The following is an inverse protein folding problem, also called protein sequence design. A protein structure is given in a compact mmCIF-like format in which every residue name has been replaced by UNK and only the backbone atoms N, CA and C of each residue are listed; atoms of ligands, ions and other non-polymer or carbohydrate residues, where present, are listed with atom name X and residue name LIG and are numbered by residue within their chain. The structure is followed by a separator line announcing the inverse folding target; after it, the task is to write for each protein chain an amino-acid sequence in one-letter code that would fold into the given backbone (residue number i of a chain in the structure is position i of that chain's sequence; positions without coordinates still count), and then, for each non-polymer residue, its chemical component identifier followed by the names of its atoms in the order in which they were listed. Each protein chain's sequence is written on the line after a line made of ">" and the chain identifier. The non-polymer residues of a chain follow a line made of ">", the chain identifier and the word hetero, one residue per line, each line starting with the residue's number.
data_IF_806609127699
#
_entry.id   IF_806609127699
#
_cell.length_a   1.000
_cell.length_b   1.000
_cell.length_c   1.000
_cell.angle_alpha   90.00
_cell.angle_beta   90.00
_cell.angle_gamma   90.00
#
_symmetry.space_group_name_H-M   'P 1'
#
loop_
_entity.id
_entity.type
_entity.pdbx_description
1 polymer ?
#
# COMPACT_ATOMS: atom_id res chain seq x y z
N UNK A 1 6.67 -5.33 15.38
CA UNK A 1 5.49 -4.83 15.33
C UNK A 1 4.35 -5.24 16.05
N UNK A 2 3.53 -4.18 17.09
CA UNK A 2 2.24 -4.58 17.78
C UNK A 2 1.17 -4.73 16.89
N UNK A 3 0.52 -6.12 16.68
CA UNK A 3 -0.52 -6.23 15.45
C UNK A 3 -1.93 -5.43 16.10
N UNK A 4 -1.94 -4.68 17.25
CA UNK A 4 -3.25 -3.81 17.53
C UNK A 4 -2.69 -1.67 16.48
N UNK A 5 -1.30 -1.90 16.28
CA UNK A 5 -1.00 -0.71 15.09
C UNK A 5 -1.49 -0.60 14.06
N UNK A 6 -2.23 0.05 13.76
CA UNK A 6 -2.70 0.19 12.27
C UNK A 6 -1.28 0.59 11.14
N UNK A 7 -0.83 -0.11 10.51
CA UNK A 7 -0.17 0.19 9.39
C UNK A 7 -0.51 -0.08 7.85
N UNK A 8 -0.18 0.80 6.94
CA UNK A 8 -0.82 0.58 5.57
C UNK A 8 0.54 -0.36 4.67
N UNK A 9 0.30 -0.67 3.88
CA UNK A 9 1.12 -1.12 2.85
C UNK A 9 0.78 -0.71 1.46
N UNK A 10 1.54 -0.45 0.70
CA UNK A 10 2.09 0.36 -0.70
C UNK A 10 1.91 -0.82 -1.59
N UNK A 11 1.41 -0.53 -3.12
CA UNK A 11 0.89 -1.64 -3.67
C UNK A 11 2.81 -2.34 -4.70
N UNK A 12 3.56 -1.54 -4.39
CA UNK A 12 4.80 -2.19 -4.26
C UNK A 12 5.49 -3.20 -3.34
N UNK A 13 5.16 -3.31 -2.13
CA UNK A 13 5.10 -3.97 -1.32
C UNK A 13 4.12 -5.43 -1.47
N UNK A 14 3.35 -5.38 -1.75
CA UNK A 14 2.36 -6.75 -2.21
C UNK A 14 3.03 -7.00 -3.47
N UNK A 15 3.37 -6.31 -4.65
CA UNK A 15 3.96 -6.78 -5.95
C UNK A 15 5.24 -7.89 -5.38
N UNK A 16 5.93 -7.29 -4.80
CA UNK A 16 6.97 -8.37 -4.19
C UNK A 16 6.75 -10.10 -3.75
N UNK A 17 5.42 -9.99 -3.58
CA UNK A 17 5.35 -11.59 -3.07
C UNK A 17 5.30 -11.97 -4.73
N UNK A 18 5.07 -11.55 -5.83
CA UNK A 18 5.34 -12.50 -7.34
C UNK A 18 6.73 -12.31 -8.04
N UNK A 19 7.83 -11.55 -7.07
CA UNK A 19 9.00 -11.27 -7.29
C UNK A 19 9.90 -12.67 -7.08
N UNK A 20 10.81 -12.76 -8.10
CA UNK A 20 12.12 -13.63 -7.66
C UNK A 20 13.09 -13.31 -6.44
N UNK A 21 12.90 -12.17 -6.03
CA UNK A 21 13.39 -11.80 -4.94
C UNK A 21 13.19 -11.82 -3.94
N UNK A 22 13.59 -13.32 -3.40
CA UNK A 22 13.51 -14.37 -2.21
C UNK A 22 13.01 -13.03 -0.70
N UNK A 23 14.51 -12.45 -0.82
CA UNK A 23 14.60 -11.57 0.34
C UNK A 23 13.34 -10.87 0.77
N UNK A 24 13.44 -10.00 -0.94
CA UNK A 24 11.92 -9.14 -0.57
C UNK A 24 10.87 -9.67 -0.39
N UNK A 25 9.96 -10.49 -1.19
CA UNK A 25 9.18 -11.43 -1.10
C UNK A 25 8.59 -11.63 0.16
N UNK A 26 9.81 -12.43 0.99
CA UNK A 26 9.83 -12.92 2.57
C UNK A 26 9.15 -11.80 3.38
N UNK A 27 10.14 -10.31 3.13
CA UNK A 27 9.51 -9.32 4.06
C UNK A 27 8.46 -8.87 3.86
N UNK A 28 7.61 -8.94 2.60
CA UNK A 28 6.00 -8.35 1.92
C UNK A 28 5.53 -9.36 3.01
N UNK A 29 5.76 -10.72 2.60
CA UNK A 29 4.51 -11.98 3.48
C UNK A 29 4.53 -12.03 5.03
N UNK A 30 5.94 -11.26 5.47
CA UNK A 30 5.84 -11.09 6.85
C UNK A 30 4.85 -9.69 7.17
N UNK A 31 4.56 -8.71 6.66
CA UNK A 31 3.92 -7.50 6.67
C UNK A 31 2.38 -7.77 6.47
N UNK A 32 2.01 -8.70 5.17
CA UNK A 32 1.34 -9.19 5.10
C UNK A 32 -0.18 -10.23 6.23
N UNK A 33 0.72 -11.00 7.08
CA UNK A 33 0.78 -11.64 8.07
C UNK A 33 0.38 -10.95 9.49
N UNK A 34 0.66 -9.86 9.45
CA UNK A 34 0.32 -8.85 10.42
C UNK A 34 -1.07 -8.39 9.94
N UNK A 35 -1.81 -8.07 9.02
CA UNK A 35 -2.68 -7.73 8.80
C UNK A 35 -2.93 -6.39 7.90
N UNK A 36 -2.09 -5.93 7.52
CA UNK A 36 -2.41 -4.25 7.35
C UNK A 36 -3.36 -3.73 6.45
N UNK A 37 -3.66 -2.39 6.60
CA UNK A 37 -4.63 -1.73 5.70
C UNK A 37 -4.45 -1.57 4.61
N UNK A 38 -5.36 -1.85 3.63
CA UNK A 38 -4.52 -1.57 2.02
C UNK A 38 -6.14 -0.18 1.54
N UNK A 39 -6.15 -0.02 0.46
CA UNK A 39 -6.65 0.65 -0.25
C UNK A 39 -7.49 0.27 -1.58
N UNK A 40 -8.54 0.49 -2.27
CA UNK A 40 -8.83 0.32 -3.17
C UNK A 40 -7.59 0.60 -4.48
N UNK A 41 -7.21 1.75 -4.43
CA UNK A 41 -5.96 2.54 -5.45
C UNK A 41 -4.99 1.34 -5.16
N UNK A 42 -4.66 0.65 -3.94
CA UNK A 42 -3.57 -0.10 -3.81
C UNK A 42 -4.33 -1.44 -5.17
N UNK A 43 -5.46 -2.03 -4.53
CA UNK A 43 -5.81 -3.20 -5.66
C UNK A 43 -5.61 -2.68 -6.90
N UNK A 44 -6.32 -1.56 -7.29
CA UNK A 44 -6.17 -1.24 -8.38
C UNK A 44 -4.53 -0.88 -9.23
N UNK A 45 -3.78 -1.00 -8.39
CA UNK A 45 -2.20 -0.68 -9.23
C UNK A 45 -2.27 -1.93 -9.28
N UNK A 46 -2.14 -2.67 -7.90
CA UNK A 46 -1.36 -4.28 -7.95
C UNK A 46 -2.22 -5.31 -9.61
N UNK A 47 -3.42 -4.61 -9.75
CA UNK A 47 -4.10 -5.74 -10.68
C UNK A 47 -3.81 -4.71 -12.54
N UNK A 48 -3.14 -3.90 -12.38
CA UNK A 48 -2.87 -3.01 -13.25
C UNK A 48 -1.31 -3.46 -13.91
N UNK A 49 -0.38 -3.57 -12.62
CA UNK A 49 1.10 -4.01 -13.09
C UNK A 49 0.87 -5.64 -12.94
N UNK A 50 -0.02 -6.69 -12.60
CA UNK A 50 0.00 -7.72 -12.70
C UNK A 50 -0.39 -8.23 -14.14
N UNK A 51 -1.85 -7.45 -15.12
CA UNK A 51 -2.19 -7.69 -16.10
C UNK A 51 -0.85 -7.02 -17.29
N UNK A 52 -0.42 -5.69 -16.89
CA UNK A 52 0.28 -5.08 -17.86
C UNK A 52 1.80 -5.30 -18.13
N UNK A 53 2.30 -5.84 -16.84
CA UNK A 53 3.85 -5.72 -16.79
C UNK A 53 4.47 -7.44 -16.68
N UNK A 54 3.37 -8.47 -15.79
CA UNK A 54 3.41 -9.55 -15.41
C UNK A 54 2.76 -10.89 -16.10
N UNK A 55 1.57 -10.06 -17.54
CA UNK A 55 1.10 -10.73 -18.66
C UNK A 55 -0.24 -11.87 -17.59
N UNK A 56 -0.17 -11.53 -16.55
CA UNK A 56 -1.41 -12.60 -15.55
C UNK A 56 -2.26 -12.99 -16.57
N UNK A 57 -3.07 -13.47 -16.46
CA UNK A 57 -4.71 -14.10 -16.93
C UNK A 57 -5.39 -13.17 -15.65
N UNK A 58 -6.58 -12.48 -16.31
CA UNK A 58 -7.63 -12.34 -15.34
C UNK A 58 -7.65 -13.07 -13.80
N UNK A 59 -7.88 -14.39 -14.23
CA UNK A 59 -8.39 -15.74 -13.17
C UNK A 59 -7.37 -15.66 -12.18
N UNK A 60 -6.32 -15.48 -12.92
CA UNK A 60 -4.96 -15.09 -11.70
C UNK A 60 -4.65 -14.49 -10.72
N UNK A 61 -5.14 -13.19 -11.44
CA UNK A 61 -5.34 -11.80 -11.06
C UNK A 61 -6.03 -11.82 -9.49
N UNK A 62 -7.59 -12.68 -9.96
CA UNK A 62 -8.38 -12.38 -8.87
C UNK A 62 -7.85 -13.63 -8.16
N UNK A 63 -7.42 -14.34 -8.28
CA UNK A 63 -7.30 -15.57 -7.32
C UNK A 63 -6.18 -14.94 -6.39
N UNK A 64 -4.61 -13.74 -7.23
CA UNK A 64 -4.11 -13.31 -6.33
C UNK A 64 -4.39 -11.98 -5.27
N UNK A 65 -5.56 -11.53 -5.71
CA UNK A 65 -6.11 -10.16 -4.93
C UNK A 65 -7.03 -10.90 -3.70
N UNK A 66 -7.81 -11.91 -4.23
CA UNK A 66 -8.63 -12.74 -3.05
C UNK A 66 -7.28 -12.95 -1.92
N UNK A 67 -6.57 -13.93 -2.21
CA UNK A 67 -5.33 -14.16 -1.39
C UNK A 67 -4.64 -12.87 -0.33
N UNK A 68 -4.58 -12.25 -1.33
CA UNK A 68 -4.16 -10.14 -0.61
C UNK A 68 -5.07 -9.79 0.47
N UNK A 69 -6.52 -10.06 0.09
CA UNK A 69 -7.78 -9.26 1.00
C UNK A 69 -7.53 -10.50 2.21
N UNK A 70 -7.65 -11.41 1.71
CA UNK A 70 -8.13 -12.15 2.95
C UNK A 70 -6.74 -12.07 4.24
N UNK A 71 -5.89 -11.66 3.62
CA UNK A 71 -5.17 -11.38 5.35
C UNK A 71 -4.77 -10.04 5.76
N UNK A 72 -5.44 -8.96 5.04
CA UNK A 72 -5.94 -7.37 5.39
C UNK A 72 -7.42 -7.14 6.45
N UNK A 73 -6.96 -6.16 7.20
CA UNK A 73 -7.28 -5.77 8.18
C UNK A 73 -8.77 -5.49 8.20
N UNK A 74 -8.43 -4.03 6.74
CA UNK A 74 -9.51 -3.57 6.08
C UNK A 74 -8.99 -2.89 4.79
N UNK A 75 -9.84 -3.15 3.50
CA UNK A 75 -9.94 -2.42 2.42
C UNK A 75 -10.33 -0.48 2.72
N UNK A 76 -9.69 0.52 2.59
CA UNK A 76 -10.37 1.17 2.63
C UNK A 76 -10.64 1.42 1.28
N UNK A 77 -12.20 2.37 0.96
CA UNK A 77 -12.54 2.72 -0.03
C UNK A 77 -12.22 3.78 -0.65
N UNK A 78 -12.17 4.15 -2.60
CA UNK A 78 -11.79 5.12 -2.77
C UNK A 78 -13.05 6.29 -3.14
N UNK A 79 -13.29 6.87 -2.32
CA UNK A 79 -14.13 8.34 -2.42
C UNK A 79 -13.83 9.50 -2.80
N UNK A 80 -14.82 10.29 -2.67
CA UNK A 80 -14.71 11.80 -3.32
C UNK A 80 -13.77 12.34 -2.46
N UNK A 81 -13.92 12.01 -0.92
CA UNK A 81 -13.14 12.25 0.56
C UNK A 81 -11.89 12.08 0.03
N UNK A 82 -11.72 10.94 -0.14
CA UNK A 82 -10.18 10.35 -0.18
C UNK A 82 -9.52 11.55 -1.55
N UNK A 83 -10.64 11.79 -2.89
CA UNK A 83 -9.78 12.30 -4.13
C UNK A 83 -9.23 13.50 -3.61
N UNK A 84 -9.93 14.08 -2.46
CA UNK A 84 -10.19 15.79 -2.22
C UNK A 84 -8.67 15.75 -1.75
N UNK A 85 -8.91 14.53 -0.44
CA UNK A 85 -7.57 14.98 0.48
C UNK A 85 -6.27 14.85 -0.60
N UNK A 86 -6.38 13.65 -1.38
CA UNK A 86 -5.14 13.67 -2.08
C UNK A 86 -5.03 15.05 -2.71
N UNK A 87 -5.69 15.44 -3.98
CA UNK A 87 -5.31 16.75 -4.42
C UNK A 87 -4.88 18.27 -3.44
N UNK A 88 -5.02 18.03 -1.91
CA UNK A 88 -4.60 18.67 -1.14
C UNK A 88 -2.81 18.11 -0.73
N UNK A 89 -2.98 16.91 0.05
CA UNK A 89 -1.86 16.17 -0.28
C UNK A 89 -0.90 16.34 -0.96
N UNK A 90 -1.11 16.25 -2.10
CA UNK A 90 -0.40 16.18 -3.36
C UNK A 90 0.53 17.31 -3.69
N UNK A 91 -0.49 18.99 -3.79
CA UNK A 91 -0.14 20.28 -3.72
C UNK A 91 0.75 20.50 -2.31
N UNK A 92 0.96 20.26 -1.38
CA UNK A 92 1.52 20.42 0.56
C UNK A 92 2.69 19.74 0.34
N UNK A 93 2.59 18.65 -0.27
CA UNK A 93 3.75 17.58 0.04
C UNK A 93 4.33 17.06 -1.33
N UNK A 94 4.04 17.77 -2.43
CA UNK A 94 5.06 17.66 -3.62
C UNK A 94 5.02 16.37 -4.22
N UNK A 95 4.04 15.27 -3.33
CA UNK A 95 3.74 14.18 -4.18
C UNK A 95 2.91 13.88 -5.21
N UNK A 96 3.44 12.74 -6.14
CA UNK A 96 2.73 12.30 -7.31
C UNK A 96 1.01 12.35 -6.85
N UNK A 97 0.05 12.13 -7.60
CA UNK A 97 -1.15 11.96 -7.30
C UNK A 97 -1.44 10.81 -7.24
N UNK A 98 -1.02 9.75 -7.64
CA UNK A 98 -1.59 8.09 -7.49
C UNK A 98 -0.88 8.25 -5.41
N UNK A 99 0.82 8.60 -5.65
CA UNK A 99 0.95 8.19 -4.37
C UNK A 99 0.56 9.46 -2.95
N UNK A 100 -0.07 10.00 -3.40
CA UNK A 100 -1.18 10.82 -2.46
C UNK A 100 -2.71 10.24 -2.28
N UNK A 101 -2.61 9.70 -3.38
CA UNK A 101 -4.10 8.61 -2.74
C UNK A 101 -3.82 7.50 -1.93
N UNK A 102 -2.77 6.90 -2.36
CA UNK A 102 -2.38 6.00 -1.01
C UNK A 102 -2.29 6.67 0.22
N UNK A 103 -1.69 8.01 0.59
CA UNK A 103 -1.24 8.84 1.82
C UNK A 103 -2.85 9.22 2.24
N UNK A 104 -3.39 9.95 1.51
CA UNK A 104 -5.06 9.84 2.28
C UNK A 104 -5.98 9.13 2.59
N UNK A 105 -5.71 7.87 1.83
CA UNK A 105 -6.76 6.51 2.51
C UNK A 105 -6.00 6.34 3.92
N UNK A 106 -4.64 6.39 4.16
CA UNK A 106 -3.57 5.87 5.40
C UNK A 106 -4.00 6.92 6.01
N UNK A 107 -3.93 7.90 6.00
CA UNK A 107 -3.90 9.36 6.77
C UNK A 107 -5.95 8.90 7.61
N UNK A 108 -6.40 9.03 6.38
CA UNK A 108 -8.19 8.67 6.71
C UNK A 108 -8.15 7.68 7.84
N UNK A 109 -7.91 6.46 7.56
CA UNK A 109 -7.97 5.32 8.08
C UNK A 109 -7.39 5.65 9.78
N UNK A 110 -6.41 6.69 9.98
CA UNK A 110 -5.72 6.76 10.80
C UNK A 110 -4.67 5.99 11.14
N UNK A 111 -3.74 5.31 9.97
CA UNK A 111 -2.56 4.41 9.95
C UNK A 111 -1.47 5.42 10.47
N UNK A 112 -0.81 4.91 11.48
CA UNK A 112 0.77 5.57 12.01
C UNK A 112 1.60 5.36 11.36
N UNK A 113 2.05 3.99 10.16
CA UNK A 113 2.84 3.83 9.50
C UNK A 113 2.25 3.35 8.26
N UNK A 114 3.11 4.35 7.29
CA UNK A 114 2.84 3.79 5.89
C UNK A 114 4.16 2.66 5.20
N UNK A 115 4.17 1.81 4.81
CA UNK A 115 5.07 0.91 4.38
C UNK A 115 5.08 1.24 2.63
N UNK A 116 6.07 2.00 2.11
CA UNK A 116 6.88 1.75 0.64
C UNK A 116 8.03 1.79 0.51
N UNK A 117 8.12 1.58 -0.89
CA UNK A 117 9.75 1.22 -1.53
C UNK A 117 9.82 2.69 -2.35
N UNK A 118 9.02 3.34 -2.91
CA UNK A 118 8.97 4.35 -3.62
C UNK A 118 8.93 5.75 -2.58
N UNK A 119 8.23 5.93 -1.41
CA UNK A 119 7.92 6.97 -1.23
C UNK A 119 9.07 7.18 -0.16
N UNK A 120 9.86 8.46 0.38
CA UNK A 120 10.84 8.98 1.12
C UNK A 120 11.12 8.18 2.60
N UNK A 121 11.63 7.00 2.54
CA UNK A 121 12.21 6.81 3.80
C UNK A 121 12.30 7.94 5.44
N UNK A 122 11.42 7.61 6.37
CA UNK A 122 11.60 8.61 7.35
C UNK A 122 10.80 9.72 7.45
N UNK A 123 9.67 10.14 6.50
CA UNK A 123 9.32 11.27 6.27
C UNK A 123 7.78 10.87 7.58
N UNK A 124 7.83 12.20 8.48
CA UNK A 124 6.44 11.89 8.70
C UNK A 124 5.49 13.33 8.21
N UNK A 125 4.40 12.75 7.80
CA UNK A 125 3.31 13.46 6.80
C UNK A 125 2.13 13.61 8.04
N UNK A 126 1.98 15.07 7.74
CA UNK A 126 0.45 15.40 8.57
C UNK A 126 0.51 14.99 10.22
N UNK A 127 1.72 15.22 10.94
CA UNK A 127 2.45 14.91 11.90
C UNK A 127 1.82 13.32 12.67
N UNK A 128 1.43 12.79 11.88
CA UNK A 128 1.09 11.32 12.33
C UNK A 128 0.83 9.96 11.63
N UNK A 129 1.97 10.35 10.26
CA UNK A 129 1.75 9.16 9.29
C UNK A 129 3.20 9.26 9.31
N UNK A 130 4.14 8.12 9.34
CA UNK A 130 5.51 7.56 9.11
C UNK A 130 5.61 7.14 7.90
N UNK A 131 6.13 7.48 7.23
CA UNK A 131 6.76 6.84 5.69
C UNK A 131 7.77 5.70 5.74
N UNK A 132 7.67 4.53 5.46
CA UNK A 132 8.87 3.78 5.60
C UNK A 132 9.23 2.58 4.74
N UNK A 133 10.30 2.42 4.22
CA UNK A 133 10.84 1.46 3.50
C UNK A 133 11.13 -0.29 4.11
N UNK A 134 10.46 -1.00 4.04
CA UNK A 134 10.19 -1.66 4.77
C UNK A 134 11.28 -2.95 4.44
N UNK A 135 12.16 -2.44 3.17
CA UNK A 135 13.28 -2.99 2.94
C UNK A 135 14.64 -2.90 3.36
N UNK A 136 14.52 -1.76 3.66
CA UNK A 136 16.09 -1.04 4.46
C UNK A 136 16.24 -1.58 5.78
N UNK A 137 15.11 -1.79 6.43
CA UNK A 137 15.37 -2.63 7.47
C UNK A 137 15.91 -4.04 7.89
#
# INVERSE_FOLDING_TARGET
>A
MNAKVKFFIDSNVILYLLSGDVHKADRAEALLRLKPVISVQVLNEVTHVCRRKLNMEWSEIAQFLELVRSFCRKIVPLTVETHDRARHLANRHQLSFYDACIVAAATIEGCQTLYSEDMHHGLILEESLTLRNPFRE
#
